data_IF_250794786842
#
_entry.id   IF_250794786842
#
_cell.length_a   1.000
_cell.length_b   1.000
_cell.length_c   1.000
_cell.angle_alpha   90.00
_cell.angle_beta   90.00
_cell.angle_gamma   90.00
#
_symmetry.space_group_name_H-M   'P 1'
#
loop_
_entity.id
_entity.type
_entity.pdbx_description
1 polymer ?
#
# COMPACT_ATOMS: atom_id res chain seq x y z
N UNK A 1 11.08 29.85 -18.21
CA UNK A 1 11.03 29.67 -16.97
C UNK A 1 10.49 30.22 -16.16
N UNK A 2 9.39 29.99 -15.07
CA UNK A 2 8.67 30.84 -14.16
C UNK A 2 9.59 30.61 -13.14
N UNK A 3 9.79 31.04 -12.16
CA UNK A 3 10.33 30.88 -10.27
C UNK A 3 9.57 30.12 -9.50
N UNK A 4 8.12 30.01 -9.20
CA UNK A 4 7.45 28.95 -8.94
C UNK A 4 6.35 28.47 -9.57
N UNK A 5 6.19 27.55 -9.31
CA UNK A 5 5.02 26.37 -10.08
C UNK A 5 3.86 25.44 -8.98
N UNK A 6 3.00 25.35 -9.72
CA UNK A 6 2.11 24.53 -8.58
C UNK A 6 1.18 23.58 -9.91
N UNK A 7 1.02 22.26 -8.82
CA UNK A 7 0.42 21.53 -9.07
C UNK A 7 -0.37 20.88 -8.33
N UNK A 8 -1.96 20.98 -8.00
CA UNK A 8 -3.20 20.49 -7.35
C UNK A 8 -3.63 19.69 -8.12
N UNK A 9 -3.49 18.27 -7.11
CA UNK A 9 -4.39 16.62 -7.36
C UNK A 9 -4.85 16.47 -6.09
N UNK A 10 -5.86 14.73 -6.44
CA UNK A 10 -6.21 14.27 -5.50
C UNK A 10 -5.18 13.23 -5.17
N UNK A 11 -4.37 12.73 -6.44
CA UNK A 11 -3.73 11.77 -6.28
C UNK A 11 -3.86 10.07 -5.72
N UNK A 12 -5.14 9.79 -6.42
CA UNK A 12 -5.87 8.86 -6.06
C UNK A 12 -5.82 7.95 -6.79
N UNK A 13 -5.07 6.83 -7.38
CA UNK A 13 -3.83 6.61 -7.26
C UNK A 13 -2.84 7.98 -7.46
N UNK A 14 -1.64 7.81 -7.66
CA UNK A 14 -0.97 8.38 -8.02
C UNK A 14 -0.11 7.86 -9.16
N UNK A 15 -0.61 8.16 -10.66
CA UNK A 15 -0.30 7.16 -11.93
C UNK A 15 0.27 8.31 -12.56
N UNK A 16 1.33 7.01 -13.66
CA UNK A 16 2.37 7.52 -14.55
C UNK A 16 1.48 9.23 -15.44
N UNK A 17 0.73 9.34 -15.68
CA UNK A 17 0.01 10.81 -16.07
C UNK A 17 0.54 12.04 -15.19
N UNK A 18 -0.34 11.85 -13.60
CA UNK A 18 0.30 12.60 -13.07
C UNK A 18 1.89 13.16 -12.79
N UNK A 19 2.70 11.64 -13.06
CA UNK A 19 4.08 11.93 -12.75
C UNK A 19 4.62 12.52 -14.32
N UNK A 20 4.28 11.99 -15.61
CA UNK A 20 4.58 12.92 -16.73
C UNK A 20 4.54 14.49 -16.64
N UNK A 21 3.08 14.76 -16.14
CA UNK A 21 2.74 16.49 -15.52
C UNK A 21 3.61 16.48 -14.91
N UNK A 22 4.12 16.35 -13.79
CA UNK A 22 5.32 16.78 -12.91
C UNK A 22 6.54 17.18 -13.06
N UNK A 23 6.98 15.62 -14.22
CA UNK A 23 7.87 16.12 -14.71
C UNK A 23 8.37 17.31 -15.98
N UNK A 24 7.17 17.17 -16.77
CA UNK A 24 6.80 18.48 -17.36
C UNK A 24 7.34 19.85 -17.10
N UNK A 25 6.27 19.77 -15.71
CA UNK A 25 6.23 20.97 -15.19
C UNK A 25 8.03 21.62 -14.04
N UNK A 26 8.63 20.41 -14.03
CA UNK A 26 9.98 20.69 -13.54
C UNK A 26 10.92 21.48 -14.20
N UNK A 27 10.43 21.03 -15.76
CA UNK A 27 11.41 21.52 -16.41
C UNK A 27 11.05 23.52 -16.97
N UNK A 28 9.67 23.48 -16.87
CA UNK A 28 9.12 24.75 -16.76
C UNK A 28 9.34 26.59 -15.81
N UNK A 29 9.73 25.74 -14.31
CA UNK A 29 9.85 26.26 -13.32
C UNK A 29 11.16 25.70 -12.35
N UNK A 30 11.72 27.47 -11.74
CA UNK A 30 12.70 26.98 -10.79
C UNK A 30 12.07 26.02 -9.42
N UNK A 31 11.21 26.24 -9.20
CA UNK A 31 10.72 25.58 -7.77
C UNK A 31 9.33 25.32 -8.08
N UNK A 32 8.85 23.86 -7.70
CA UNK A 32 7.71 23.41 -8.43
C UNK A 32 7.38 22.78 -6.63
N UNK A 33 5.91 23.18 -6.51
CA UNK A 33 4.95 22.92 -5.01
C UNK A 33 3.85 22.03 -5.70
N UNK A 34 3.89 21.25 -5.02
CA UNK A 34 2.76 19.57 -5.16
C UNK A 34 1.50 19.65 -4.25
N UNK A 35 0.66 19.89 -4.44
CA UNK A 35 -0.77 20.00 -3.34
C UNK A 35 -1.25 19.25 -3.56
N UNK A 36 -1.74 18.32 -2.47
CA UNK A 36 -2.46 17.16 -2.32
C UNK A 36 -4.05 17.27 -1.57
N UNK A 37 -4.67 16.97 -1.93
CA UNK A 37 -6.09 16.65 -1.02
C UNK A 37 -7.32 15.78 -1.23
N UNK A 38 -7.53 15.63 -0.57
CA UNK A 38 -9.77 14.52 -1.06
C UNK A 38 -10.06 14.69 0.35
N UNK A 39 -11.40 15.71 -0.21
CA UNK A 39 -12.49 15.04 1.61
C UNK A 39 -13.72 14.74 1.10
N UNK A 40 -14.37 13.34 0.95
CA UNK A 40 -13.55 12.56 1.69
C UNK A 40 -12.48 11.78 1.00
N UNK A 41 -11.73 11.04 1.86
CA UNK A 41 -10.57 10.38 1.10
C UNK A 41 -10.94 8.98 0.11
N UNK A 42 -10.04 8.91 -0.70
CA UNK A 42 -10.54 8.28 -1.63
C UNK A 42 -10.12 6.94 -1.64
N UNK A 43 -11.39 5.50 -1.67
CA UNK A 43 -10.96 4.28 -1.21
C UNK A 43 -9.67 3.78 -1.89
N UNK A 44 -9.08 2.84 -0.77
CA UNK A 44 -7.50 2.53 -1.40
C UNK A 44 -6.43 3.52 -1.03
N UNK A 45 -6.99 4.83 -1.48
CA UNK A 45 -6.16 6.00 -1.49
C UNK A 45 -5.36 6.91 0.06
N UNK A 46 -5.82 6.37 1.26
CA UNK A 46 -5.76 7.08 2.32
C UNK A 46 -4.53 8.51 2.35
N UNK A 47 -4.60 9.93 2.87
CA UNK A 47 -3.91 10.37 3.37
C UNK A 47 -2.20 10.15 3.34
N UNK A 48 -2.15 8.93 4.42
CA UNK A 48 -0.83 8.36 3.97
C UNK A 48 -0.03 7.84 3.09
N UNK A 49 -0.67 6.74 2.54
CA UNK A 49 -0.28 5.83 1.16
C UNK A 49 0.14 7.28 0.14
N UNK A 50 -0.71 8.27 -0.29
CA UNK A 50 -0.22 9.77 -1.01
C UNK A 50 0.78 10.43 -0.36
N UNK A 51 1.16 10.36 0.79
CA UNK A 51 2.25 11.13 1.45
C UNK A 51 3.76 10.41 0.78
N UNK A 52 3.44 9.27 1.22
CA UNK A 52 4.80 7.99 0.72
C UNK A 52 5.00 7.94 -0.83
N UNK A 53 3.52 8.13 -1.61
CA UNK A 53 3.62 7.86 -2.89
C UNK A 53 4.48 9.20 -3.19
N UNK A 54 4.11 10.25 -2.98
CA UNK A 54 4.82 11.88 -3.65
C UNK A 54 5.90 11.69 -2.91
N UNK A 55 6.40 11.41 -1.63
CA UNK A 55 7.79 11.52 -1.49
C UNK A 55 8.93 10.42 -1.85
N UNK A 56 8.32 8.97 -2.13
CA UNK A 56 8.78 8.17 -3.00
C UNK A 56 9.21 8.73 -4.54
N UNK A 57 8.27 9.29 -4.83
CA UNK A 57 8.27 9.39 -6.29
C UNK A 57 9.06 11.07 -6.47
N UNK A 58 9.24 12.26 -6.10
CA UNK A 58 9.59 13.24 -6.41
C UNK A 58 9.82 13.80 -4.67
N UNK A 59 11.24 13.10 -4.01
CA UNK A 59 11.35 13.50 -2.27
C UNK A 59 12.18 14.71 -2.99
N UNK A 60 12.39 15.32 -4.04
CA UNK A 60 13.01 16.50 -4.34
C UNK A 60 12.32 17.63 -4.18
N UNK A 61 10.73 17.45 -4.38
CA UNK A 61 9.89 18.46 -4.66
C UNK A 61 9.16 18.98 -3.00
N UNK A 62 9.07 20.07 -2.90
CA UNK A 62 7.88 20.07 -1.46
C UNK A 62 6.83 19.20 -2.05
N UNK A 63 6.35 19.10 -1.15
CA UNK A 63 4.75 18.32 -1.32
C UNK A 63 4.27 17.76 0.17
N UNK A 64 2.64 18.36 -0.29
CA UNK A 64 1.77 19.00 0.80
C UNK A 64 0.49 17.86 1.23
N UNK A 65 0.17 16.67 1.41
CA UNK A 65 -1.23 16.07 1.27
C UNK A 65 -1.78 16.38 2.78
N UNK A 66 -2.73 17.66 2.56
CA UNK A 66 -3.34 18.41 3.19
C UNK A 66 -4.64 17.60 3.86
N UNK A 67 -5.05 17.10 5.03
CA UNK A 67 -6.26 16.91 5.82
C UNK A 67 -6.77 17.57 6.46
N UNK A 68 -8.69 17.27 7.33
CA UNK A 68 -8.85 18.36 8.13
C UNK A 68 -7.95 18.11 9.29
N UNK A 69 -7.64 17.50 9.88
CA UNK A 69 -6.37 17.85 10.96
C UNK A 69 -5.24 18.89 10.87
N UNK A 70 -4.63 18.00 9.60
CA UNK A 70 -3.37 19.28 8.88
C UNK A 70 -3.81 21.15 9.09
N UNK A 71 -5.17 21.43 8.38
CA UNK A 71 -5.82 22.57 8.46
C UNK A 71 -6.13 22.92 9.90
N UNK A 72 -6.59 21.79 10.72
CA UNK A 72 -7.02 22.29 11.98
C UNK A 72 -6.17 22.78 12.50
N UNK A 73 -4.51 22.08 12.67
CA UNK A 73 -3.65 22.68 13.09
C UNK A 73 -2.53 23.52 12.62
N UNK A 74 -2.97 24.04 11.43
CA UNK A 74 -2.57 25.63 11.17
C UNK A 74 -2.87 26.36 11.60
N UNK A 75 -4.30 26.45 11.21
CA UNK A 75 -5.86 27.16 12.06
C UNK A 75 -4.81 27.82 13.68
N UNK A 76 -4.94 26.63 14.53
CA UNK A 76 -3.99 26.81 16.05
C UNK A 76 -3.46 27.65 15.56
N UNK A 77 -2.37 27.72 14.99
CA UNK A 77 -1.28 27.79 14.96
C UNK A 77 -1.31 29.73 14.03
N UNK A 78 -2.01 29.83 14.34
CA UNK A 78 -2.82 31.33 13.47
C UNK A 78 -2.58 31.72 11.88
N UNK A 79 -2.70 30.33 11.16
CA UNK A 79 -3.05 30.28 9.95
C UNK A 79 -4.21 30.85 9.08
N UNK A 80 -4.49 31.46 8.50
CA UNK A 80 -5.48 32.31 8.23
C UNK A 80 -6.36 31.38 6.87
N UNK A 81 -6.50 30.39 7.19
CA UNK A 81 -6.86 29.50 6.33
C UNK A 81 -8.48 28.94 6.32
N UNK A 82 -9.38 28.82 5.00
CA UNK A 82 -10.57 27.97 5.45
C UNK A 82 -10.61 26.96 5.82
N UNK A 83 -11.85 26.36 5.62
CA UNK A 83 -11.68 24.86 5.85
C UNK A 83 -11.02 24.04 4.19
N UNK A 84 -11.08 22.62 4.73
CA UNK A 84 -10.62 21.71 3.49
C UNK A 84 -11.59 21.66 3.21
N UNK A 85 -11.80 21.97 1.60
CA UNK A 85 -13.32 21.98 0.90
C UNK A 85 -13.18 20.66 0.33
N UNK A 86 -14.85 20.02 0.85
CA UNK A 86 -15.03 18.81 0.04
C UNK A 86 -15.11 18.42 -1.35
N UNK A 87 -15.02 17.21 -1.50
CA UNK A 87 -14.71 16.87 -3.26
C UNK A 87 -15.66 17.30 -4.35
N UNK A 88 -17.13 17.80 -3.51
CA UNK A 88 -18.17 18.31 -3.99
C UNK A 88 -18.50 19.99 -4.26
N UNK A 89 -17.39 19.95 -3.56
CA UNK A 89 -17.39 21.79 -3.57
C UNK A 89 -17.41 22.53 -4.47
N UNK A 90 -17.88 23.72 -4.79
CA UNK A 90 -17.77 24.77 -5.61
C UNK A 90 -16.61 24.97 -6.45
N UNK A 91 -15.70 25.07 -7.10
CA UNK A 91 -14.74 25.32 -7.86
C UNK A 91 -14.14 26.43 -7.08
N UNK A 92 -15.20 27.27 -6.58
CA UNK A 92 -14.33 28.65 -6.17
C UNK A 92 -14.10 28.34 -5.22
N UNK A 93 -14.39 27.38 -4.36
CA UNK A 93 -14.17 27.39 -3.02
C UNK A 93 -12.96 26.48 -2.61
N UNK A 94 -12.86 25.79 -3.88
CA UNK A 94 -10.88 24.72 -3.41
C UNK A 94 -9.71 26.19 -4.35
N UNK A 95 -10.59 26.86 -5.43
CA UNK A 95 -9.54 27.62 -6.28
C UNK A 95 -9.01 29.08 -4.65
N UNK A 96 -10.17 29.06 -4.04
CA UNK A 96 -9.93 30.03 -2.80
C UNK A 96 -8.95 29.49 -1.77
N UNK A 97 -9.44 28.37 -1.44
CA UNK A 97 -8.86 27.75 -0.47
C UNK A 97 -7.01 27.49 -0.79
N UNK A 98 -6.89 27.20 -2.15
CA UNK A 98 -5.31 27.07 -2.99
C UNK A 98 -4.75 28.52 -3.04
N UNK A 99 -5.41 29.59 -2.90
CA UNK A 99 -4.66 30.88 -3.24
C UNK A 99 -4.02 30.83 -1.53
N UNK A 100 -5.35 30.81 -0.53
CA UNK A 100 -4.41 30.90 1.04
C UNK A 100 -3.65 30.10 1.48
N UNK A 101 -3.86 28.80 0.81
CA UNK A 101 -2.64 27.99 1.23
C UNK A 101 -1.17 28.57 0.93
N UNK A 102 -1.03 29.17 -0.69
CA UNK A 102 0.09 29.39 -0.93
C UNK A 102 0.51 30.80 0.06
N UNK A 103 -0.21 31.40 0.21
CA UNK A 103 -0.16 32.73 1.05
C UNK A 103 0.16 32.06 2.62
N UNK A 104 -0.46 31.68 3.31
CA UNK A 104 -0.31 31.17 4.49
C UNK A 104 0.64 30.33 4.63
N UNK A 105 0.76 28.92 4.10
CA UNK A 105 1.52 27.38 4.40
C UNK A 105 2.90 27.63 3.47
N UNK A 106 2.50 27.82 2.62
CA UNK A 106 3.79 27.75 1.43
C UNK A 106 4.99 28.77 1.77
N UNK A 107 4.33 30.48 1.72
CA UNK A 107 4.86 31.07 2.07
C UNK A 107 5.08 31.77 1.26
N UNK A 108 4.69 31.95 -0.14
CA UNK A 108 4.84 32.29 -1.48
C UNK A 108 3.83 32.52 -2.57
N UNK A 109 3.63 33.06 -3.43
CA UNK A 109 2.37 32.97 -4.54
C UNK A 109 3.41 32.35 -5.58
N UNK A 110 2.57 32.08 -6.59
CA UNK A 110 3.04 30.72 -7.80
C UNK A 110 2.87 31.84 -9.38
N UNK A 111 3.76 32.08 -9.71
CA UNK A 111 3.36 32.29 -11.27
C UNK A 111 3.15 31.35 -12.39
N UNK A 112 2.60 30.68 -12.11
CA UNK A 112 2.51 29.17 -13.43
C UNK A 112 1.57 27.93 -12.65
N UNK A 113 0.37 27.90 -12.87
CA UNK A 113 0.20 26.46 -12.40
C UNK A 113 0.14 25.33 -14.04
N UNK A 114 0.25 24.14 -13.44
CA UNK A 114 0.05 23.11 -14.45
C UNK A 114 -1.02 21.95 -14.13
N UNK A 115 -1.83 21.87 -15.34
CA UNK A 115 -3.09 20.81 -15.34
C UNK A 115 -3.17 19.91 -16.66
N UNK A 116 -3.43 19.29 -16.67
CA UNK A 116 -4.02 18.32 -17.43
C UNK A 116 -5.83 18.48 -18.00
N UNK A 117 -6.21 19.74 -17.23
CA UNK A 117 -8.00 19.63 -17.31
C UNK A 117 -8.05 20.62 -17.54
N UNK A 118 -9.23 21.28 -17.99
CA UNK A 118 -10.48 22.00 -18.89
C UNK A 118 -10.14 23.31 -17.96
N UNK A 119 -10.57 23.13 -16.49
CA UNK A 119 -10.39 24.05 -15.22
C UNK A 119 -9.33 25.06 -15.16
N UNK A 120 -8.19 24.88 -16.19
CA UNK A 120 -6.68 25.29 -15.54
C UNK A 120 -6.59 26.74 -15.84
N UNK A 121 -7.40 27.10 -16.71
CA UNK A 121 -7.35 28.73 -17.25
C UNK A 121 -8.20 29.39 -16.10
N UNK A 122 -9.50 29.40 -15.15
CA UNK A 122 -10.58 29.52 -14.58
C UNK A 122 -9.59 29.73 -13.49
N UNK A 123 -8.88 28.69 -12.82
CA UNK A 123 -7.98 28.63 -11.77
C UNK A 123 -7.12 29.41 -11.77
N UNK A 124 -6.31 29.54 -13.36
CA UNK A 124 -5.00 30.65 -13.01
C UNK A 124 -5.48 32.04 -13.00
N UNK A 125 -6.61 32.08 -13.51
CA UNK A 125 -7.26 33.80 -13.63
C UNK A 125 -7.40 33.95 -12.41
N UNK A 126 -7.89 32.88 -10.90
CA UNK A 126 -8.45 33.12 -9.94
C UNK A 126 -7.52 33.70 -8.75
N UNK A 127 -6.10 32.39 -9.14
CA UNK A 127 -5.05 32.32 -8.64
C UNK A 127 -4.47 34.01 -8.66
N UNK A 128 -4.22 34.83 -10.02
CA UNK A 128 -3.81 35.86 -10.32
C UNK A 128 -4.94 36.97 -9.85
N UNK A 129 -5.76 36.96 -9.50
CA UNK A 129 -6.58 38.35 -9.16
C UNK A 129 -6.29 38.38 -7.58
N UNK A 130 -6.18 36.59 -7.17
CA UNK A 130 -5.96 37.16 -5.54
C UNK A 130 -4.75 37.22 -4.98
N UNK A 131 -3.44 36.84 -6.13
CA UNK A 131 -2.44 37.17 -6.00
C UNK A 131 -1.47 39.03 -6.08
N UNK A 132 -2.12 39.47 -6.95
CA UNK A 132 -2.45 40.83 -7.29
C UNK A 132 -0.98 40.62 -8.39
N UNK A 133 -0.90 39.71 -9.14
CA UNK A 133 0.08 39.19 -10.37
C UNK A 133 -0.11 38.37 -10.99
N UNK A 134 -0.14 38.53 -12.74
CA UNK A 134 -0.24 37.53 -13.52
C UNK A 134 0.48 35.82 -13.05
N UNK A 135 -0.55 34.93 -12.98
CA UNK A 135 -0.61 33.51 -13.32
C UNK A 135 -0.94 32.88 -14.03
N UNK A 136 0.25 32.20 -14.92
CA UNK A 136 -0.27 31.66 -16.27
C UNK A 136 -0.43 30.02 -16.37
N UNK A 137 -1.89 29.70 -16.52
CA UNK A 137 -2.11 27.77 -16.92
C UNK A 137 -0.90 27.57 -17.61
N UNK A 138 -0.18 26.34 -17.76
CA UNK A 138 0.25 25.54 -18.72
C UNK A 138 -0.58 24.19 -18.63
N UNK A 139 -1.36 23.44 -19.82
CA UNK A 139 -1.77 22.74 -20.23
C UNK A 139 -0.75 21.93 -20.60
N UNK A 140 -0.55 20.59 -20.00
CA UNK A 140 0.45 19.24 -20.56
C UNK A 140 -0.83 18.10 -20.73
N UNK A 141 -0.68 17.42 -21.77
CA UNK A 141 -1.08 16.44 -22.49
C UNK A 141 -2.74 16.39 -21.62
N UNK A 142 -3.56 17.43 -22.23
CA UNK A 142 -4.57 17.26 -22.34
C UNK A 142 -5.51 16.36 -22.75
N UNK A 143 -5.44 15.69 -23.81
CA UNK A 143 -5.64 14.73 -24.63
C UNK A 143 -5.00 13.19 -24.38
N UNK A 144 -4.39 13.32 -22.81
CA UNK A 144 -4.10 11.78 -22.57
C UNK A 144 -3.26 11.18 -23.63
N UNK A 145 -2.42 12.19 -24.76
CA UNK A 145 -1.86 11.33 -25.74
C UNK A 145 -0.20 10.28 -25.31
N UNK A 146 -0.13 11.19 -23.99
CA UNK A 146 1.45 10.89 -23.70
C UNK A 146 1.20 9.38 -23.05
N UNK A 147 0.17 9.53 -22.10
CA UNK A 147 -0.24 8.51 -21.01
C UNK A 147 -1.84 8.57 -20.87
N UNK A 148 -2.49 7.39 -21.71
CA UNK A 148 -3.35 7.46 -21.62
C UNK A 148 -4.57 7.05 -20.28
N UNK A 149 -4.23 7.43 -19.30
CA UNK A 149 -5.22 6.77 -17.90
C UNK A 149 -5.69 8.34 -17.51
N UNK A 150 -6.76 7.62 -16.41
CA UNK A 150 -7.22 8.90 -15.64
C UNK A 150 -7.19 7.92 -14.01
N UNK A 151 -7.07 9.06 -12.90
CA UNK A 151 -7.47 8.40 -11.80
C UNK A 151 -8.59 7.59 -11.73
N UNK A 152 -10.12 8.32 -12.36
CA UNK A 152 -11.10 7.42 -12.60
C UNK A 152 -11.29 6.16 -12.90
N UNK A 153 -10.99 5.82 -14.10
CA UNK A 153 -10.50 4.74 -14.89
C UNK A 153 -9.48 3.71 -13.72
N UNK A 154 -9.04 4.15 -13.12
CA UNK A 154 -7.85 3.51 -12.02
C UNK A 154 -8.86 2.99 -10.99
N UNK A 155 -9.64 4.06 -10.66
CA UNK A 155 -10.72 3.16 -9.51
C UNK A 155 -11.32 2.60 -9.71
N UNK A 156 -11.84 2.43 -11.01
CA UNK A 156 -13.06 1.60 -11.41
C UNK A 156 -11.82 -0.19 -11.97
N UNK A 157 -10.65 -0.38 -12.46
CA UNK A 157 -9.85 -1.25 -12.23
C UNK A 157 -8.71 -1.24 -12.32
N UNK A 158 -7.97 -0.96 -10.93
CA UNK A 158 -6.30 -0.89 -10.48
C UNK A 158 -5.79 -2.06 -11.42
N UNK A 159 -6.26 -2.93 -11.14
CA UNK A 159 -5.04 -4.42 -11.82
C UNK A 159 -5.09 -4.33 -13.34
N UNK A 160 -6.47 -3.99 -14.11
CA UNK A 160 -6.23 -4.27 -15.11
C UNK A 160 -5.28 -2.83 -15.74
N UNK A 161 -5.40 -1.61 -14.92
CA UNK A 161 -4.77 -0.55 -15.17
C UNK A 161 -3.29 -0.42 -14.91
N UNK A 162 -2.66 -1.42 -14.19
CA UNK A 162 -1.60 -1.19 -13.42
C UNK A 162 -0.66 -0.77 -14.26
N UNK A 163 -0.06 -0.82 -15.44
CA UNK A 163 1.02 -0.59 -16.40
C UNK A 163 0.72 1.10 -16.56
N UNK A 164 -0.09 1.57 -15.67
CA UNK A 164 -0.06 3.34 -15.36
C UNK A 164 0.35 3.67 -14.31
N UNK A 165 0.91 2.93 -13.33
CA UNK A 165 1.22 2.86 -11.84
C UNK A 165 2.88 2.51 -12.17
N UNK A 166 3.28 3.35 -10.93
CA UNK A 166 5.34 3.29 -10.97
C UNK A 166 4.67 1.52 -9.99
N UNK A 167 5.98 0.69 -9.70
CA UNK A 167 5.26 -0.65 -9.43
C UNK A 167 5.78 -0.68 -7.82
N UNK A 168 6.11 0.73 -6.95
CA UNK A 168 5.92 0.98 -5.44
C UNK A 168 4.91 1.67 -5.36
N UNK A 169 3.84 2.17 -6.57
CA UNK A 169 2.34 2.48 -6.33
C UNK A 169 1.80 1.27 -5.91
N UNK A 170 1.58 0.70 -7.13
CA UNK A 170 1.03 -0.31 -7.54
C UNK A 170 0.89 -1.81 -6.10
N UNK A 171 1.99 -2.07 -5.63
CA UNK A 171 1.86 -2.58 -4.55
C UNK A 171 1.11 -2.50 -3.47
N UNK A 172 1.22 -1.57 -2.87
CA UNK A 172 -0.09 -0.80 -2.42
C UNK A 172 -1.58 -1.97 -2.68
N UNK A 173 -2.08 -2.06 -3.65
CA UNK A 173 -3.26 -2.37 -4.19
C UNK A 173 -3.06 -3.69 -4.26
N UNK A 174 -1.57 -4.59 -3.95
CA UNK A 174 -2.00 -5.64 -4.23
C UNK A 174 -2.51 -6.22 -2.78
N UNK A 175 -3.35 -7.27 -3.50
CA UNK A 175 -4.09 -8.21 -2.34
C UNK A 175 -3.27 -9.11 -1.63
N UNK A 176 -2.76 -9.14 -0.67
CA UNK A 176 -1.85 -10.08 0.35
C UNK A 176 -3.04 -11.57 0.59
N UNK A 177 -2.53 -13.04 0.21
CA UNK A 177 -3.20 -13.89 0.46
C UNK A 177 -2.39 -14.94 1.56
N UNK A 178 -2.48 -15.19 2.71
CA UNK A 178 -1.70 -15.80 3.29
C UNK A 178 -1.90 -17.23 4.18
N UNK A 179 -1.33 -18.08 4.03
CA UNK A 179 -1.45 -19.82 4.62
C UNK A 179 -0.55 -19.90 5.87
N UNK A 180 -1.58 -19.96 6.93
CA UNK A 180 -1.18 -20.20 8.33
C UNK A 180 -1.24 -21.48 8.57
N UNK A 181 -0.95 -22.50 9.48
CA UNK A 181 -1.06 -24.01 9.93
C UNK A 181 0.14 -24.54 10.08
N UNK A 182 0.05 -25.76 11.32
CA UNK A 182 0.78 -26.12 11.52
C UNK A 182 2.53 -26.67 10.37
N UNK A 183 3.56 -27.44 11.17
CA UNK A 183 4.35 -28.09 9.84
C UNK A 183 3.97 -28.98 9.34
N UNK A 184 4.34 -29.06 8.27
CA UNK A 184 4.52 -29.54 6.89
C UNK A 184 2.73 -29.65 6.25
N UNK A 185 1.99 -28.57 6.71
CA UNK A 185 0.69 -28.72 6.38
C UNK A 185 0.11 -28.67 5.00
N UNK A 186 1.51 -28.48 4.05
CA UNK A 186 1.59 -28.13 2.77
C UNK A 186 1.49 -26.60 2.58
N UNK A 187 1.58 -25.83 3.13
CA UNK A 187 1.84 -24.51 2.19
C UNK A 187 2.70 -23.63 1.71
N UNK A 188 3.94 -24.50 1.88
CA UNK A 188 4.81 -23.74 0.89
C UNK A 188 4.70 -24.26 -0.37
N UNK A 189 3.92 -25.37 -1.03
CA UNK A 189 3.93 -26.25 -1.64
C UNK A 189 2.52 -25.35 -2.76
N UNK A 190 1.62 -24.89 -1.85
CA UNK A 190 0.35 -24.40 -2.28
C UNK A 190 0.42 -22.76 -2.54
N UNK A 191 1.68 -22.11 -1.89
CA UNK A 191 1.71 -20.78 -1.72
C UNK A 191 2.69 -20.61 -3.41
N UNK A 192 3.84 -21.72 -3.24
CA UNK A 192 4.27 -21.66 -4.66
C UNK A 192 3.39 -21.96 -5.88
N UNK A 193 2.18 -23.52 -5.76
CA UNK A 193 1.72 -23.75 -6.69
C UNK A 193 0.84 -22.37 -7.21
N UNK A 194 -0.02 -21.91 -6.29
CA UNK A 194 -0.73 -20.61 -7.02
C UNK A 194 -0.42 -19.70 -7.24
N UNK A 195 0.72 -18.90 -6.99
CA UNK A 195 1.61 -18.06 -7.68
C UNK A 195 2.15 -18.54 -9.22
N UNK A 196 2.19 -19.86 -9.31
CA UNK A 196 2.59 -20.39 -11.30
C UNK A 196 1.32 -20.22 -11.57
N UNK A 197 0.06 -20.71 -11.07
CA UNK A 197 -1.01 -20.86 -11.94
C UNK A 197 -1.43 -19.44 -11.98
N UNK A 198 -1.51 -18.46 -10.93
CA UNK A 198 -1.98 -17.59 -11.03
C UNK A 198 -1.15 -15.87 -11.29
N UNK A 199 0.32 -16.60 -12.48
CA UNK A 199 1.34 -15.68 -13.25
C UNK A 199 2.02 -14.54 -12.02
N UNK A 200 1.42 -14.87 -10.89
CA UNK A 200 2.19 -14.02 -9.70
C UNK A 200 3.09 -14.13 -9.05
N UNK A 201 3.40 -14.11 -7.69
CA UNK A 201 4.22 -14.04 -6.79
C UNK A 201 4.58 -14.72 -5.70
N UNK A 202 4.77 -14.95 -4.83
CA UNK A 202 4.79 -15.73 -3.74
C UNK A 202 6.49 -14.79 -2.78
N UNK A 203 5.77 -15.10 -0.95
CA UNK A 203 6.53 -15.04 -0.83
C UNK A 203 7.09 -15.96 0.35
N UNK A 204 8.03 -16.61 0.37
CA UNK A 204 8.65 -17.41 0.80
C UNK A 204 8.91 -17.76 2.38
N UNK A 205 8.97 -18.71 3.46
CA UNK A 205 9.07 -18.83 4.69
C UNK A 205 10.53 -18.39 5.28
N UNK A 206 10.78 -17.15 5.50
CA UNK A 206 12.53 -16.42 6.03
C UNK A 206 12.87 -17.64 7.38
N UNK A 207 11.83 -17.62 7.88
CA UNK A 207 12.18 -18.77 9.51
C UNK A 207 12.57 -19.91 9.43
N UNK A 208 12.56 -20.52 8.18
CA UNK A 208 12.80 -21.89 7.89
C UNK A 208 14.25 -21.76 7.33
N UNK A 209 14.52 -20.89 6.63
CA UNK A 209 16.04 -20.72 6.02
C UNK A 209 16.85 -20.20 6.97
N UNK A 210 16.57 -19.59 7.95
CA UNK A 210 17.43 -19.05 9.50
C UNK A 210 17.61 -19.88 10.12
N UNK A 211 16.44 -20.70 10.04
CA UNK A 211 17.07 -22.07 11.03
C UNK A 211 17.80 -23.18 10.04
N UNK A 212 18.45 -23.27 9.34
CA UNK A 212 18.84 -23.92 8.34
C UNK A 212 20.49 -23.53 8.37
N UNK A 213 20.43 -22.10 8.31
CA UNK A 213 21.63 -21.36 8.32
C UNK A 213 22.27 -21.37 9.68
N UNK A 214 21.08 -21.93 10.54
CA UNK A 214 21.66 -21.95 12.19
C UNK A 214 21.86 -23.04 12.41
N UNK A 215 22.04 -24.34 11.57
CA UNK A 215 22.25 -25.40 11.90
C UNK A 215 20.67 -26.08 12.98
N UNK A 216 19.58 -25.77 12.99
CA UNK A 216 18.39 -25.47 13.68
C UNK A 216 18.24 -25.04 15.35
N UNK A 217 19.34 -24.16 15.53
CA UNK A 217 19.31 -23.87 16.71
C UNK A 217 19.02 -21.82 16.72
N UNK A 218 17.76 -21.53 16.36
CA UNK A 218 17.58 -20.10 16.71
C UNK A 218 17.54 -19.90 18.35
N UNK A 219 17.97 -18.25 18.20
CA UNK A 219 17.75 -17.63 19.99
C UNK A 219 17.33 -16.94 19.95
N UNK A 220 16.51 -15.57 21.20
CA UNK A 220 15.79 -15.32 21.36
C UNK A 220 15.52 -14.12 20.34
N UNK A 221 16.46 -13.64 19.93
CA UNK A 221 16.48 -12.42 19.42
C UNK A 221 16.59 -12.64 17.57
N UNK A 222 16.51 -13.84 17.29
CA UNK A 222 16.40 -14.11 15.61
C UNK A 222 14.82 -14.20 15.87
N UNK A 223 14.00 -14.67 16.58
CA UNK A 223 12.43 -14.48 16.20
C UNK A 223 12.10 -12.90 15.94
N UNK A 224 12.31 -12.34 16.43
CA UNK A 224 12.03 -10.45 15.82
C UNK A 224 13.06 -10.33 14.65
N UNK A 225 13.78 -10.63 14.13
CA UNK A 225 14.87 -10.37 13.02
C UNK A 225 14.09 -11.52 11.89
N UNK A 226 13.41 -12.55 12.04
CA UNK A 226 12.78 -13.31 11.11
C UNK A 226 11.55 -12.89 10.63
N UNK A 227 10.63 -12.21 11.82
CA UNK A 227 9.60 -11.00 11.38
C UNK A 227 9.73 -10.11 10.56
N UNK A 228 10.79 -8.89 10.65
CA UNK A 228 11.02 -8.20 10.08
C UNK A 228 11.45 -8.42 8.82
N UNK A 229 12.13 -9.80 8.76
CA UNK A 229 12.44 -9.66 7.76
C UNK A 229 11.60 -10.55 6.50
N UNK A 230 10.16 -11.21 7.04
CA UNK A 230 9.26 -11.69 6.36
C UNK A 230 8.39 -10.78 6.05
N UNK A 231 8.41 -9.41 6.97
CA UNK A 231 7.26 -8.30 6.08
C UNK A 231 8.46 -7.68 5.21
N UNK A 232 9.60 -7.65 5.02
CA UNK A 232 10.40 -6.65 4.07
C UNK A 232 10.27 -7.52 2.85
N UNK A 233 10.21 -9.22 3.11
CA UNK A 233 10.09 -10.04 1.46
C UNK A 233 8.67 -9.88 0.93
N UNK A 234 7.87 -9.84 1.90
CA UNK A 234 6.30 -9.70 1.43
C UNK A 234 6.43 -8.26 0.87
N UNK A 235 6.58 -7.27 1.43
CA UNK A 235 6.69 -5.80 0.93
C UNK A 235 7.11 -5.67 -0.83
N UNK A 236 8.36 -6.53 -0.36
CA UNK A 236 9.20 -6.66 -1.85
C UNK A 236 8.76 -6.97 -2.81
N UNK A 237 7.93 -8.21 -2.55
CA UNK A 237 7.64 -9.32 -3.96
C UNK A 237 6.27 -8.41 -3.90
N UNK A 238 5.26 -7.74 -3.37
CA UNK A 238 4.36 -6.41 -3.83
C UNK A 238 4.73 -5.95 -5.19
N UNK A 239 6.43 -5.50 -5.29
CA UNK A 239 6.26 -4.73 -6.33
C UNK A 239 6.68 -5.73 -7.60
N UNK A 240 6.63 -6.73 -7.46
CA UNK A 240 6.64 -7.80 -8.79
C UNK A 240 5.86 -8.73 -8.94
N UNK A 241 4.07 -8.47 -8.08
CA UNK A 241 3.20 -9.23 -7.66
C UNK A 241 1.92 -8.67 -9.17
N UNK A 242 1.41 -9.55 -9.69
CA UNK A 242 0.29 -9.07 -9.96
C UNK A 242 -1.00 -8.50 -8.69
N UNK A 243 -1.99 -9.27 -9.25
CA UNK A 243 -3.02 -9.09 -7.91
C UNK A 243 -2.86 -9.43 -7.05
N UNK A 244 -2.61 -10.69 -6.78
CA UNK A 244 -2.30 -11.41 -5.70
C UNK A 244 -0.72 -11.72 -4.94
N UNK A 245 -0.33 -11.33 -3.88
CA UNK A 245 0.84 -12.39 -3.65
C UNK A 245 0.39 -13.17 -2.54
N UNK A 246 0.97 -14.44 -2.82
CA UNK A 246 0.71 -15.43 -1.51
C UNK A 246 1.95 -15.86 -1.02
N UNK A 247 1.29 -15.51 0.51
CA UNK A 247 2.41 -15.27 1.79
C UNK A 247 2.47 -16.73 2.28
N UNK A 248 3.39 -17.34 2.37
CA UNK A 248 3.99 -18.71 3.42
C UNK A 248 4.84 -17.88 4.09
N UNK A 249 5.22 -17.41 5.46
CA UNK A 249 3.91 -17.41 6.22
C UNK A 249 4.01 -16.23 6.65
N UNK A 250 3.13 -16.10 7.77
CA UNK A 250 3.38 -14.41 8.47
C UNK A 250 3.87 -14.32 9.35
N UNK A 251 4.21 -13.06 10.05
CA UNK A 251 4.75 -12.89 11.29
C UNK A 251 4.14 -13.30 12.94
N UNK A 252 2.34 -14.02 12.20
CA UNK A 252 1.82 -14.19 13.53
C UNK A 252 2.48 -15.83 13.66
N UNK A 253 3.08 -16.64 12.91
CA UNK A 253 3.83 -17.72 13.23
C UNK A 253 5.02 -17.77 13.61
N UNK A 254 6.02 -16.69 13.73
CA UNK A 254 7.00 -15.84 14.32
C UNK A 254 6.49 -16.00 15.55
N UNK A 255 5.57 -15.28 15.76
CA UNK A 255 5.25 -15.09 17.48
C UNK A 255 4.75 -16.49 18.23
N UNK A 256 3.94 -17.91 17.68
CA UNK A 256 3.84 -18.74 17.97
C UNK A 256 5.15 -19.56 18.21
N UNK A 257 6.20 -19.19 17.44
CA UNK A 257 7.45 -20.27 17.76
C UNK A 257 8.15 -19.12 19.12
N UNK A 258 7.91 -17.98 18.73
CA UNK A 258 9.06 -17.11 19.87
C UNK A 258 7.98 -17.36 21.33
N UNK A 259 7.07 -18.02 21.55
CA UNK A 259 6.29 -17.86 22.94
C UNK A 259 5.92 -19.36 23.13
N UNK A 260 6.15 -20.39 22.44
CA UNK A 260 6.76 -21.78 22.52
C UNK A 260 7.94 -21.96 22.95
N UNK A 261 8.85 -21.37 22.08
CA UNK A 261 10.41 -21.38 22.69
C UNK A 261 10.79 -21.06 23.54
N UNK A 262 9.93 -19.60 24.09
CA UNK A 262 10.74 -18.80 24.90
C UNK A 262 9.96 -18.32 25.96
N UNK A 263 8.53 -18.30 25.89
CA UNK A 263 7.58 -17.90 26.77
C UNK A 263 7.19 -16.62 27.11
N UNK A 264 8.05 -15.78 25.74
CA UNK A 264 7.79 -14.15 25.56
C UNK A 264 8.10 -13.78 24.23
N UNK A 265 7.75 -12.46 23.97
CA UNK A 265 7.92 -11.97 22.55
C UNK A 265 8.01 -10.72 23.01
N UNK A 266 9.28 -10.18 22.24
CA UNK A 266 8.74 -8.52 21.81
C UNK A 266 7.58 -7.61 21.56
N UNK A 267 7.45 -6.30 21.70
CA UNK A 267 6.27 -5.84 21.55
C UNK A 267 6.34 -5.52 20.24
N UNK A 268 7.08 -5.20 19.63
CA UNK A 268 7.40 -5.41 17.63
C UNK A 268 7.17 -6.24 17.36
N UNK A 269 7.42 -7.90 18.30
CA UNK A 269 6.85 -9.01 17.33
C UNK A 269 5.46 -8.95 17.45
N UNK A 270 5.33 -8.41 18.76
CA UNK A 270 3.36 -8.67 18.58
C UNK A 270 2.83 -7.85 17.40
N UNK A 271 3.12 -6.40 17.71
CA UNK A 271 2.88 -5.84 16.27
C UNK A 271 2.49 -6.07 14.82
N UNK A 272 4.22 -6.36 14.75
CA UNK A 272 4.59 -7.19 13.62
C UNK A 272 3.37 -8.20 13.63
N UNK A 273 2.58 -9.12 14.16
CA UNK A 273 1.98 -10.35 14.38
C UNK A 273 0.35 -9.36 13.66
N UNK A 274 -0.19 -8.41 14.16
CA UNK A 274 -0.91 -7.62 13.95
C UNK A 274 -1.13 -7.47 12.41
N UNK A 275 -0.32 -7.98 11.60
CA UNK A 275 -0.04 -7.34 9.76
C UNK A 275 -1.60 -7.63 9.12
N UNK A 276 -2.24 -6.81 8.39
CA UNK A 276 -3.19 -7.31 7.97
C UNK A 276 -3.04 -7.94 6.69
N UNK A 277 -3.85 -8.86 6.54
CA UNK A 277 -4.17 -9.80 4.81
C UNK A 277 -5.74 -9.41 4.37
N UNK A 278 -5.46 -9.76 3.04
CA UNK A 278 -6.74 -9.65 2.42
C UNK A 278 -7.60 -11.05 2.53
N UNK A 279 -6.87 -12.17 2.34
CA UNK A 279 -6.90 -13.21 2.57
C UNK A 279 -6.62 -14.19 3.74
N UNK A 280 -7.21 -14.93 4.51
CA UNK A 280 -6.32 -15.94 5.42
C UNK A 280 -6.81 -17.23 5.33
N UNK A 281 -5.53 -18.13 5.03
CA UNK A 281 -5.95 -19.34 4.85
C UNK A 281 -5.17 -20.36 6.05
N UNK A 282 -6.15 -21.01 6.45
CA UNK A 282 -5.81 -22.18 7.47
C UNK A 282 -5.93 -23.42 7.03
N UNK A 283 -4.33 -23.97 6.58
CA UNK A 283 -4.26 -25.15 6.03
C UNK A 283 -3.91 -26.15 7.20
N UNK A 284 -5.38 -27.30 7.00
CA UNK A 284 -5.58 -28.14 7.83
C UNK A 284 -4.35 -29.53 7.74
N UNK A 285 -4.37 -30.25 9.23
CA UNK A 285 -3.46 -30.78 9.32
C UNK A 285 -3.81 -32.33 9.19
N UNK A 286 -4.31 -32.51 7.86
CA UNK A 286 -5.57 -33.32 7.26
C UNK A 286 -4.13 -34.82 6.16
N UNK A 287 -3.23 -33.71 5.76
CA UNK A 287 -1.93 -34.94 5.13
C UNK A 287 -1.76 -35.82 5.70
N UNK A 288 -2.01 -37.30 4.97
CA UNK A 288 -1.20 -38.82 5.67
C UNK A 288 0.08 -38.16 6.20
N UNK A 289 0.48 -38.85 7.36
CA UNK A 289 1.68 -38.07 8.32
C UNK A 289 2.48 -39.91 7.66
N UNK A 290 3.55 -38.60 6.52
CA UNK A 290 4.52 -39.27 6.44
C UNK A 290 5.88 -39.38 7.13
N UNK A 291 6.47 -40.00 8.09
CA UNK A 291 7.49 -40.27 8.95
C UNK A 291 8.74 -40.18 8.11
N UNK A 292 9.49 -39.25 7.79
CA UNK A 292 10.54 -38.81 7.07
C UNK A 292 12.03 -38.85 7.95
N UNK A 293 11.59 -39.12 9.07
CA UNK A 293 12.56 -38.86 10.22
C UNK A 293 13.70 -37.87 10.69
N UNK A 294 13.01 -36.88 10.47
CA UNK A 294 13.11 -35.40 10.90
C UNK A 294 12.05 -34.25 11.74
N UNK A 295 11.43 -35.05 11.95
CA UNK A 295 10.08 -33.78 12.38
C UNK A 295 9.50 -33.95 14.02
N UNK A 296 9.32 -33.39 14.42
CA UNK A 296 8.81 -33.18 16.05
C UNK A 296 7.20 -33.75 15.94
N UNK A 297 6.61 -34.33 17.20
CA UNK A 297 5.58 -35.57 17.16
C UNK A 297 4.42 -34.40 16.96
N UNK A 298 2.79 -35.35 16.58
CA UNK A 298 1.81 -35.41 16.07
C UNK A 298 1.16 -34.34 16.64
N UNK A 299 1.07 -34.29 18.03
CA UNK A 299 0.77 -33.24 19.28
C UNK A 299 1.03 -32.02 18.79
N UNK A 300 2.34 -31.94 18.65
CA UNK A 300 2.56 -30.45 18.25
C UNK A 300 2.32 -29.95 17.25
N UNK A 301 2.08 -30.64 16.14
CA UNK A 301 1.01 -29.78 14.94
C UNK A 301 -0.56 -29.72 15.21
N UNK A 302 -0.68 -30.80 16.12
CA UNK A 302 -2.19 -30.29 16.51
C UNK A 302 -2.40 -28.96 17.85
N UNK A 303 -1.38 -28.91 18.40
CA UNK A 303 -1.36 -27.83 19.21
C UNK A 303 -1.29 -26.32 18.75
N UNK A 304 -0.36 -26.29 17.69
CA UNK A 304 -0.29 -25.13 16.54
C UNK A 304 -1.77 -25.04 16.13
N UNK A 305 -2.21 -26.01 15.60
CA UNK A 305 -3.48 -25.57 15.13
C UNK A 305 -4.27 -25.23 16.05
N UNK A 306 -4.22 -25.94 17.06
CA UNK A 306 -5.38 -25.34 18.21
C UNK A 306 -4.73 -23.50 18.53
N UNK A 307 -3.88 -23.04 18.57
CA UNK A 307 -3.06 -22.21 18.82
C UNK A 307 -3.72 -21.14 17.64
N UNK A 308 -3.30 -21.24 16.35
CA UNK A 308 -3.78 -20.35 15.15
C UNK A 308 -5.31 -20.51 15.51
N UNK A 309 -5.99 -21.26 15.94
CA UNK A 309 -7.61 -20.77 15.95
C UNK A 309 -8.08 -20.15 17.11
N UNK A 310 -7.53 -20.13 18.48
CA UNK A 310 -7.48 -19.42 19.07
C UNK A 310 -7.21 -17.83 18.63
N UNK A 311 -5.59 -17.83 18.03
CA UNK A 311 -5.24 -16.48 18.16
C UNK A 311 -6.39 -15.73 16.93
N UNK A 312 -6.27 -16.34 16.04
CA UNK A 312 -7.44 -16.02 14.90
C UNK A 312 -9.05 -15.65 15.47
N UNK A 313 -9.26 -16.18 16.42
CA UNK A 313 -10.84 -16.04 16.92
C UNK A 313 -10.41 -14.80 17.79
N UNK A 314 -9.14 -14.94 18.81
CA UNK A 314 -8.94 -13.85 20.05
C UNK A 314 -8.54 -12.28 19.17
N UNK A 315 -8.10 -12.64 18.00
CA UNK A 315 -7.98 -10.77 17.10
C UNK A 315 -9.56 -10.49 16.16
N UNK A 316 -10.11 -11.25 16.02
CA UNK A 316 -11.09 -11.24 15.24
C UNK A 316 -10.75 -10.99 14.07
N UNK A 317 -10.23 -12.44 13.21
CA UNK A 317 -9.51 -12.25 12.13
C UNK A 317 -10.59 -13.33 11.36
N UNK A 318 -10.94 -13.39 10.03
CA UNK A 318 -11.89 -13.71 9.66
C UNK A 318 -10.66 -14.77 8.66
N UNK A 319 -11.07 -16.08 8.53
CA UNK A 319 -10.27 -16.87 7.98
C UNK A 319 -10.88 -18.31 7.28
N UNK A 320 -10.50 -19.20 6.16
CA UNK A 320 -10.86 -20.47 5.96
C UNK A 320 -10.24 -21.68 5.69
N UNK A 321 -10.64 -22.44 6.69
CA UNK A 321 -10.10 -23.12 6.63
C UNK A 321 -9.92 -24.34 4.95
N UNK A 322 -8.66 -25.24 5.17
CA UNK A 322 -8.29 -25.56 3.99
C UNK A 322 -7.68 -27.10 4.44
N UNK A 323 -8.32 -27.80 3.43
CA UNK A 323 -8.71 -29.25 3.35
C UNK A 323 -7.98 -30.19 1.98
N UNK A 324 -7.93 -30.92 2.35
CA UNK A 324 -7.59 -31.89 1.08
C UNK A 324 -6.36 -32.14 0.65
N UNK A 325 -6.12 -32.31 -0.69
CA UNK A 325 -5.06 -32.32 -1.39
C UNK A 325 -4.74 -31.09 -2.21
N UNK A 326 -3.11 -31.32 -2.47
CA UNK A 326 -2.71 -29.46 -3.21
C UNK A 326 -4.04 -28.92 -3.96
N UNK A 327 -4.72 -29.76 -5.00
CA UNK A 327 -5.47 -29.92 -5.60
C UNK A 327 -7.03 -28.95 -5.01
N UNK A 328 -7.32 -29.92 -4.60
CA UNK A 328 -8.30 -29.67 -3.60
C UNK A 328 -8.27 -28.21 -2.58
N UNK A 329 -7.10 -27.92 -2.36
CA UNK A 329 -7.20 -26.59 -1.37
C UNK A 329 -6.65 -25.60 -2.71
N UNK A 330 -6.19 -25.60 -3.54
CA UNK A 330 -6.20 -24.87 -4.62
C UNK A 330 -7.29 -24.87 -5.65
N UNK A 331 -8.85 -25.20 -5.94
CA UNK A 331 -9.86 -25.40 -5.79
C UNK A 331 -10.57 -23.83 -4.72
N UNK A 332 -10.41 -24.25 -3.54
CA UNK A 332 -10.77 -23.76 -2.37
C UNK A 332 -10.51 -22.12 -2.36
N UNK A 333 -9.15 -21.80 -2.79
CA UNK A 333 -8.47 -20.58 -2.81
C UNK A 333 -9.05 -20.07 -3.69
N UNK A 334 -8.99 -20.92 -5.08
CA UNK A 334 -9.17 -19.88 -6.10
C UNK A 334 -10.75 -19.52 -5.96
N UNK A 335 -11.53 -20.48 -5.72
CA UNK A 335 -12.85 -19.79 -5.36
C UNK A 335 -13.25 -19.18 -4.12
N UNK A 336 -12.71 -18.76 -2.96
CA UNK A 336 -12.74 -17.65 -2.43
C UNK A 336 -12.39 -16.88 -2.69
N UNK A 337 -11.45 -16.38 -3.87
CA UNK A 337 -10.38 -15.20 -4.65
C UNK A 337 -11.33 -15.03 -5.60
N UNK A 338 -12.82 -15.82 -6.31
CA UNK A 338 -13.24 -15.47 -7.29
C UNK A 338 -12.30 -15.32 -8.27
N UNK A 339 -11.19 -16.46 -8.11
CA UNK A 339 -10.51 -15.85 -9.93
C UNK A 339 -10.67 -16.52 -10.37
N UNK A 340 -10.69 -16.05 -12.15
CA UNK A 340 -10.72 -16.48 -13.09
C UNK A 340 -9.73 -16.33 -14.36
N UNK A 341 -9.41 -17.46 -15.18
CA UNK A 341 -8.18 -17.45 -15.88
C UNK A 341 -7.91 -16.65 -16.83
#
# INVERSE_FOLDING_TARGET
MVEAGLIVGKFSPLHLGHEHLIRQAQQHCRRLYLLCYSLPEMPGCPASLRERWLHERFAELPSWVVTPERVAAWRSAGKALPELPANEAAEGLHRQFVADFCREVIGETVQAVFTSEDYGDGFAAHLAASFGHPVRHVSVDRLRTTVPVSGTALRGDVHALRDFLAPSVYADFVERVVFLGGESTGKSTLSRHLAQLCGTRYAAEYGRELWEEKGGALVFDDLLHIARTQVARETQACAKAERYLFCDTSPLTTLLYCQSMFGRAEDELQQLAERPYAHVFLCADDFPFVQDGTRREEDFRRWQQAWYVAELQRRGIDYQVLNGTLEQRTEQVLRALDWQP
#
